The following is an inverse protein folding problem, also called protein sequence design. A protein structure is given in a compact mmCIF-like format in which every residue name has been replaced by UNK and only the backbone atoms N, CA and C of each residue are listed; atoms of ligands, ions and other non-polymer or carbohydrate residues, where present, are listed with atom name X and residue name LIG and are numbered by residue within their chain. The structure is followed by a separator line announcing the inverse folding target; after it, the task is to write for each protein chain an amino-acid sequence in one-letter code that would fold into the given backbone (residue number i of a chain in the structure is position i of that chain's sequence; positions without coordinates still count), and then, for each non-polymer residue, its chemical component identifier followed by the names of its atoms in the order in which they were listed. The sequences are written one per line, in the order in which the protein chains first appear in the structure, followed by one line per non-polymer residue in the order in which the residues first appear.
data_IF_508597154263
#
_entry.id   IF_508597154263
#
_cell.length_a   1.000
_cell.length_b   1.000
_cell.length_c   1.000
_cell.angle_alpha   90.00
_cell.angle_beta   90.00
_cell.angle_gamma   90.00
#
_symmetry.space_group_name_H-M   'P 1'
#
loop_
_entity.id
_entity.type
_entity.pdbx_description
1 polymer ?
#
# COMPACT_ATOMS: atom_id res chain seq x y z
N UNK A 1 8.80 -2.59 -16.93
CA UNK A 1 7.66 -2.12 -17.04
C UNK A 1 7.84 -1.14 -15.91
N UNK A 2 7.74 -0.26 -16.09
CA UNK A 2 7.35 0.88 -14.60
C UNK A 2 6.14 1.08 -13.82
N UNK A 3 6.74 1.00 -12.85
CA UNK A 3 4.88 1.04 -11.99
C UNK A 3 5.38 1.95 -10.86
N UNK A 4 4.10 2.23 -10.66
CA UNK A 4 3.44 3.82 -9.46
C UNK A 4 3.05 3.18 -8.62
N UNK A 5 3.58 3.68 -7.62
CA UNK A 5 2.87 3.15 -6.14
C UNK A 5 1.96 4.13 -5.74
N UNK A 6 0.72 4.19 -5.42
CA UNK A 6 -0.16 5.27 -4.65
C UNK A 6 -0.76 4.97 -3.40
N UNK A 7 -0.78 5.31 -2.47
CA UNK A 7 -1.46 5.44 -1.14
C UNK A 7 -2.92 5.14 -1.25
N UNK A 8 -3.03 4.37 -0.92
CA UNK A 8 -4.51 3.80 -0.92
C UNK A 8 -5.08 4.13 0.56
N UNK A 9 -6.40 4.57 1.30
CA UNK A 9 -7.18 4.89 2.65
C UNK A 9 -8.38 4.13 2.13
N UNK A 10 -8.88 3.42 3.31
CA UNK A 10 -9.95 2.80 3.39
C UNK A 10 -10.49 2.87 4.80
N UNK A 11 -11.71 2.55 5.11
CA UNK A 11 -12.22 2.48 6.47
C UNK A 11 -13.08 0.59 6.73
N UNK A 12 -12.57 0.67 7.85
CA UNK A 12 -12.82 -0.69 8.06
C UNK A 12 -13.60 -0.76 9.42
N UNK A 13 -14.69 -1.53 9.29
CA UNK A 13 -15.39 -1.78 10.60
C UNK A 13 -14.93 -3.13 11.43
N UNK A 14 -14.84 -2.95 13.12
CA UNK A 14 -14.68 -3.79 13.92
C UNK A 14 -16.48 -4.62 14.07
N UNK A 15 -16.29 -5.67 14.98
CA UNK A 15 -17.12 -6.46 15.07
C UNK A 15 -18.27 -5.44 16.27
N UNK A 16 -17.67 -4.61 16.53
CA UNK A 16 -18.49 -3.46 17.57
C UNK A 16 -19.01 -2.05 16.90
N UNK A 17 -18.71 -2.53 15.49
CA UNK A 17 -19.14 -1.26 14.36
C UNK A 17 -18.54 0.01 14.71
N UNK A 18 -17.02 -0.04 15.08
CA UNK A 18 -16.22 0.94 15.40
C UNK A 18 -15.24 1.08 14.10
N UNK A 19 -15.12 2.53 13.38
CA UNK A 19 -14.47 2.58 12.24
C UNK A 19 -13.11 2.90 12.82
N UNK A 20 -12.35 2.18 11.70
CA UNK A 20 -10.89 2.38 11.49
C UNK A 20 -10.44 2.90 10.02
N UNK A 21 -9.62 3.52 10.07
CA UNK A 21 -9.35 4.13 9.42
C UNK A 21 -7.58 3.19 8.73
N UNK A 22 -7.65 2.93 8.02
CA UNK A 22 -6.57 2.19 7.49
C UNK A 22 -5.61 2.43 6.02
N UNK A 23 -4.70 1.81 6.02
CA UNK A 23 -3.80 2.59 4.88
C UNK A 23 -3.45 1.28 3.78
N UNK A 24 -3.44 1.12 2.76
CA UNK A 24 -2.74 0.17 1.68
C UNK A 24 -2.34 0.75 0.48
N UNK A 25 -1.85 0.27 -0.41
CA UNK A 25 -1.08 0.17 -1.48
C UNK A 25 -1.55 0.02 -2.65
N UNK A 26 -1.71 0.83 -3.66
CA UNK A 26 -2.32 0.55 -5.08
C UNK A 26 -0.73 0.58 -5.95
N UNK A 27 -0.54 -0.24 -6.80
CA UNK A 27 0.48 -0.85 -7.65
C UNK A 27 -0.13 -0.06 -8.81
N UNK A 28 0.53 1.17 -9.67
CA UNK A 28 -0.05 1.30 -11.08
C UNK A 28 1.02 1.28 -12.17
N UNK A 29 0.34 0.85 -13.45
CA UNK A 29 1.19 0.36 -14.49
C UNK A 29 1.32 2.19 -15.11
N UNK A 30 2.00 2.19 -16.02
CA UNK A 30 2.57 4.21 -16.81
C UNK A 30 1.28 4.08 -17.92
N UNK A 31 -0.27 3.85 -17.63
CA UNK A 31 -1.38 4.18 -18.13
C UNK A 31 -1.94 4.47 -17.34
N UNK A 32 -1.34 4.26 -16.39
CA UNK A 32 -2.63 4.34 -14.73
C UNK A 32 -3.22 3.11 -14.48
N UNK A 33 -3.69 2.27 -15.05
CA UNK A 33 -4.10 0.92 -14.73
C UNK A 33 -3.39 0.18 -13.81
N UNK A 34 -4.30 -0.34 -12.78
CA UNK A 34 -4.46 -0.89 -11.55
C UNK A 34 -3.98 -1.96 -12.11
N UNK A 35 -2.59 -2.50 -11.30
CA UNK A 35 -2.02 -3.84 -11.77
C UNK A 35 -1.93 -4.52 -10.35
N UNK A 36 -2.20 -4.21 -9.04
CA UNK A 36 -2.06 -4.78 -7.76
C UNK A 36 -2.83 -3.60 -6.67
N UNK A 37 -3.61 -4.40 -6.26
CA UNK A 37 -3.82 -3.66 -4.67
C UNK A 37 -3.49 -4.46 -3.81
N UNK A 38 -2.38 -4.21 -2.39
CA UNK A 38 -2.82 -4.69 -1.26
C UNK A 38 -3.48 -3.88 -0.11
N UNK A 39 -4.31 -4.11 0.51
CA UNK A 39 -5.27 -3.42 1.48
C UNK A 39 -4.83 -3.68 2.90
N UNK A 40 -5.46 -2.63 3.85
CA UNK A 40 -4.66 -2.87 5.31
C UNK A 40 -3.54 -3.34 5.83
N UNK A 41 -2.21 -2.61 5.26
CA UNK A 41 -1.33 -2.59 5.78
C UNK A 41 -1.05 -1.74 6.84
N UNK A 42 -1.58 -0.50 6.92
CA UNK A 42 -1.01 0.42 8.18
C UNK A 42 -2.28 0.98 8.90
N UNK A 43 -1.94 1.33 9.99
CA UNK A 43 -3.17 2.25 10.57
C UNK A 43 -2.69 3.77 10.96
N UNK A 44 -1.12 3.69 10.43
CA UNK A 44 -0.81 5.02 10.75
C UNK A 44 -0.15 5.66 9.36
N UNK A 45 -0.73 6.67 9.19
CA UNK A 45 -0.99 7.54 7.68
C UNK A 45 0.69 8.08 7.27
N UNK A 46 1.45 8.12 8.36
CA UNK A 46 2.85 9.19 7.67
C UNK A 46 3.23 7.71 7.37
N UNK A 47 3.47 6.25 8.42
CA UNK A 47 4.25 5.42 7.68
C UNK A 47 4.18 4.70 6.53
N UNK A 48 2.22 4.34 6.59
CA UNK A 48 1.87 4.35 5.04
C UNK A 48 2.68 5.51 3.91
N UNK A 49 2.42 6.54 4.41
CA UNK A 49 3.12 7.66 3.36
C UNK A 49 4.64 7.56 2.94
N UNK A 50 5.25 7.19 3.75
CA UNK A 50 6.83 7.26 3.78
C UNK A 50 7.04 5.53 2.99
N UNK A 51 6.41 4.86 3.08
CA UNK A 51 6.73 3.32 2.32
C UNK A 51 6.41 3.90 1.18
N UNK A 52 4.93 4.23 0.68
CA UNK A 52 4.72 4.66 -0.77
C UNK A 52 5.73 5.29 -1.28
N UNK A 53 6.42 6.23 -0.97
CA UNK A 53 7.94 6.95 -1.51
C UNK A 53 8.86 6.39 -1.46
N UNK A 54 9.30 5.46 -0.33
CA UNK A 54 10.31 4.33 -0.69
C UNK A 54 10.34 3.40 -1.80
N UNK A 55 9.33 2.56 -1.82
CA UNK A 55 8.70 1.78 -2.74
C UNK A 55 8.96 2.69 -4.13
N UNK A 56 8.07 3.85 -4.73
CA UNK A 56 8.79 4.51 -5.41
C UNK A 56 10.20 4.92 -6.20
N UNK A 57 11.17 5.69 -4.97
CA UNK A 57 12.06 5.96 -4.89
C UNK A 57 12.98 4.91 -5.22
N UNK A 58 12.99 3.72 -4.56
CA UNK A 58 13.84 2.29 -4.48
C UNK A 58 13.38 2.12 -6.53
N UNK A 59 12.09 2.41 -6.97
CA UNK A 59 11.97 1.50 -8.33
C UNK A 59 11.48 0.30 -7.93
N UNK A 60 10.54 0.20 -6.72
CA UNK A 60 10.44 -1.28 -6.30
C UNK A 60 9.56 -2.16 -7.74
N UNK A 61 10.33 -3.38 -7.73
CA UNK A 61 9.65 -4.26 -8.67
C UNK A 61 8.26 -5.03 -7.87
N UNK A 62 7.21 -5.08 -8.86
CA UNK A 62 5.55 -5.27 -8.52
C UNK A 62 5.41 -6.83 -8.13
N UNK A 63 6.88 -7.41 -8.22
CA UNK A 63 7.06 -9.25 -7.87
C UNK A 63 7.79 -8.80 -6.50
N UNK A 64 8.38 -7.80 -6.17
CA UNK A 64 9.32 -7.83 -4.66
C UNK A 64 7.99 -7.39 -3.73
N UNK A 65 6.61 -6.45 -3.89
CA UNK A 65 6.12 -5.76 -3.36
C UNK A 65 5.37 -6.80 -2.34
N UNK A 66 5.33 -8.06 -2.29
CA UNK A 66 4.66 -8.77 -1.86
C UNK A 66 5.65 -9.14 -0.10
N UNK A 67 6.87 -9.35 -0.78
CA UNK A 67 8.00 -9.93 0.26
C UNK A 67 8.37 -8.83 1.33
N UNK A 68 8.30 -7.49 0.46
CA UNK A 68 8.71 -6.13 1.61
C UNK A 68 7.67 -5.99 2.25
N UNK A 69 6.01 -6.07 2.25
CA UNK A 69 5.19 -6.26 3.08
C UNK A 69 5.31 -6.70 4.24
N UNK A 70 5.33 -8.54 3.71
CA UNK A 70 5.38 -9.47 4.64
C UNK A 70 6.72 -8.55 5.73
N UNK A 71 7.71 -8.17 5.64
CA UNK A 71 8.56 -8.12 6.39
C UNK A 71 8.18 -6.80 7.22
N UNK A 72 7.34 -6.10 7.30
CA UNK A 72 7.27 -4.80 7.78
C UNK A 72 6.18 -5.21 8.66
N UNK A 73 5.40 -6.74 8.60
CA UNK A 73 3.92 -7.01 9.50
C UNK A 73 5.07 -8.18 10.27
N UNK A 74 6.00 -8.12 10.29
CA UNK A 74 7.16 -8.95 11.47
C UNK A 74 7.20 -8.13 12.07
#
# INVERSE_FOLDING_TARGET
MQVVYKLRADIVLDEDNCEYKVYGITALDTYENVLMTVEDIFFDKQKAEEFVELCNQEKLELIHLQYVIEDILL
#
